data_IF_905803424550
#
_entry.id   IF_905803424550
#
_cell.length_a   1.000
_cell.length_b   1.000
_cell.length_c   1.000
_cell.angle_alpha   90.00
_cell.angle_beta   90.00
_cell.angle_gamma   90.00
#
_symmetry.space_group_name_H-M   'P 1'
#
loop_
_entity.id
_entity.type
_entity.pdbx_description
1 polymer ?
#
# COMPACT_ATOMS: atom_id res chain seq x y z
N UNK A 1 3.88 31.47 -66.69
CA UNK A 1 3.48 30.63 -66.39
C UNK A 1 4.26 29.37 -66.15
N UNK A 2 3.90 28.67 -65.25
CA UNK A 2 4.58 27.22 -65.08
C UNK A 2 4.03 26.65 -63.60
N UNK A 3 2.68 26.28 -63.68
CA UNK A 3 2.35 24.83 -63.12
C UNK A 3 3.46 24.76 -61.39
N UNK A 4 1.57 24.44 -60.55
CA UNK A 4 1.87 23.79 -59.63
C UNK A 4 2.27 22.36 -59.66
N UNK A 5 2.78 21.77 -59.01
CA UNK A 5 2.63 20.51 -58.38
C UNK A 5 2.78 20.28 -56.60
N UNK A 6 1.41 19.99 -55.87
CA UNK A 6 1.30 19.99 -54.82
C UNK A 6 2.04 18.13 -54.58
N UNK A 7 2.81 18.06 -53.85
CA UNK A 7 2.84 16.42 -53.37
C UNK A 7 2.75 16.53 -52.05
N UNK A 8 1.67 16.04 -51.24
CA UNK A 8 1.98 15.82 -50.20
C UNK A 8 2.27 14.11 -49.83
N UNK A 9 3.08 14.42 -49.25
CA UNK A 9 3.94 12.63 -48.80
C UNK A 9 2.85 12.40 -47.78
N UNK A 10 1.65 11.60 -47.24
CA UNK A 10 1.39 11.11 -46.33
C UNK A 10 2.51 9.81 -45.86
N UNK A 11 3.06 10.38 -44.93
CA UNK A 11 3.75 9.51 -43.75
C UNK A 11 2.93 9.16 -42.86
N UNK A 12 2.62 7.74 -43.08
CA UNK A 12 1.87 7.10 -41.87
C UNK A 12 2.33 6.37 -41.44
N UNK A 13 2.80 6.80 -40.04
CA UNK A 13 3.52 5.87 -38.78
C UNK A 13 2.10 5.01 -38.55
N UNK A 14 2.82 3.98 -39.22
CA UNK A 14 1.77 2.56 -38.32
C UNK A 14 2.86 2.22 -36.87
N UNK A 15 2.56 3.16 -35.88
CA UNK A 15 2.74 2.26 -34.80
C UNK A 15 2.41 0.96 -34.09
N UNK A 16 3.30 -0.03 -35.37
CA UNK A 16 2.61 -1.17 -34.40
C UNK A 16 3.63 -1.18 -33.10
N UNK A 17 2.13 -0.90 -31.81
CA UNK A 17 2.36 -1.24 -30.52
C UNK A 17 2.74 -2.88 -30.56
N UNK A 18 3.66 -3.29 -30.41
CA UNK A 18 3.83 -4.46 -30.21
C UNK A 18 3.73 -4.39 -28.50
N UNK A 19 2.32 -5.21 -28.09
CA UNK A 19 2.13 -5.55 -27.04
C UNK A 19 2.94 -6.87 -26.47
N UNK A 20 3.92 -6.80 -25.67
CA UNK A 20 4.74 -7.71 -24.96
C UNK A 20 3.97 -8.29 -24.02
N UNK A 21 3.07 -9.87 -24.59
CA UNK A 21 2.50 -10.12 -23.26
C UNK A 21 3.77 -10.67 -22.59
N UNK A 22 3.55 -10.20 -21.24
CA UNK A 22 4.35 -10.37 -20.03
C UNK A 22 3.99 -11.91 -20.09
N UNK A 23 4.73 -13.12 -20.28
CA UNK A 23 4.68 -14.49 -19.89
C UNK A 23 5.18 -14.64 -18.85
N UNK A 24 3.92 -14.78 -17.69
CA UNK A 24 4.44 -15.44 -16.59
C UNK A 24 5.14 -16.48 -16.44
N UNK A 25 6.32 -16.14 -15.78
CA UNK A 25 7.20 -17.32 -16.13
C UNK A 25 6.48 -18.87 -15.19
N UNK A 26 6.56 -20.37 -15.66
CA UNK A 26 5.77 -20.93 -15.03
C UNK A 26 5.82 -20.97 -13.47
N UNK A 27 4.73 -21.14 -12.88
CA UNK A 27 4.53 -21.73 -11.49
C UNK A 27 5.58 -22.42 -11.22
N UNK A 28 6.54 -22.38 -10.23
CA UNK A 28 6.81 -23.69 -9.40
C UNK A 28 5.90 -23.74 -8.17
N UNK A 29 5.37 -24.66 -8.05
CA UNK A 29 4.75 -25.05 -6.58
C UNK A 29 5.73 -25.57 -5.91
N UNK A 30 6.72 -26.31 -5.97
CA UNK A 30 8.37 -26.05 -5.28
C UNK A 30 9.22 -25.91 -5.68
N UNK A 31 9.63 -24.86 -5.50
CA UNK A 31 11.15 -24.76 -5.64
C UNK A 31 12.36 -24.98 -5.22
N UNK A 32 13.31 -26.08 -5.97
CA UNK A 32 14.13 -26.60 -4.73
C UNK A 32 15.18 -25.86 -4.90
N UNK A 33 15.20 -24.75 -5.38
CA UNK A 33 16.38 -23.70 -5.13
C UNK A 33 16.62 -23.17 -4.06
N UNK A 34 15.32 -23.33 -3.74
CA UNK A 34 14.91 -22.79 -2.04
C UNK A 34 15.62 -23.84 -1.25
N UNK A 35 15.26 -24.85 -1.31
CA UNK A 35 15.78 -26.21 -0.40
C UNK A 35 17.57 -25.70 0.03
N UNK A 36 17.84 -26.51 1.69
CA UNK A 36 19.03 -26.61 1.65
C UNK A 36 19.37 -28.26 1.63
N UNK A 37 19.89 -29.10 0.65
CA UNK A 37 20.03 -30.30 0.86
C UNK A 37 21.16 -30.60 1.45
N UNK A 38 22.28 -30.06 2.16
CA UNK A 38 23.33 -30.30 3.21
C UNK A 38 22.67 -30.53 4.81
N UNK A 39 21.18 -30.30 4.86
CA UNK A 39 20.30 -30.62 6.11
C UNK A 39 19.35 -32.05 5.47
N UNK A 40 19.71 -32.99 6.41
CA UNK A 40 18.87 -34.10 6.51
C UNK A 40 17.56 -33.77 6.68
N UNK A 41 16.52 -33.97 6.11
CA UNK A 41 15.10 -33.36 6.21
C UNK A 41 14.53 -34.22 7.45
N UNK A 42 15.16 -35.49 8.08
CA UNK A 42 14.61 -36.20 9.28
C UNK A 42 15.27 -35.16 10.65
N UNK A 43 16.50 -34.14 10.22
CA UNK A 43 17.01 -33.56 11.40
C UNK A 43 16.20 -32.19 11.63
N UNK A 44 16.12 -31.40 10.18
CA UNK A 44 15.41 -30.26 10.57
C UNK A 44 14.28 -29.97 9.28
N UNK A 45 13.38 -30.19 9.06
CA UNK A 45 12.73 -29.83 8.19
C UNK A 45 12.67 -28.72 7.19
N UNK A 46 12.30 -27.94 8.37
CA UNK A 46 12.21 -26.38 8.12
C UNK A 46 13.68 -25.76 7.48
N UNK A 47 14.68 -26.26 8.12
CA UNK A 47 15.84 -25.60 7.10
C UNK A 47 15.93 -26.26 5.96
N UNK A 48 15.75 -27.63 6.32
CA UNK A 48 15.65 -28.51 4.45
C UNK A 48 14.89 -27.96 3.28
N UNK A 49 13.78 -27.68 3.92
CA UNK A 49 12.62 -27.37 2.77
C UNK A 49 12.52 -25.56 2.30
N UNK A 50 13.63 -24.73 3.54
CA UNK A 50 13.77 -23.34 3.03
C UNK A 50 15.04 -22.89 3.44
N UNK A 51 16.39 -23.35 4.01
CA UNK A 51 17.14 -22.87 4.16
C UNK A 51 18.13 -21.68 3.23
N UNK A 52 17.70 -22.31 1.85
CA UNK A 52 18.73 -21.68 1.00
C UNK A 52 17.66 -20.05 0.84
N UNK A 53 16.37 -20.43 0.97
CA UNK A 53 15.14 -19.11 0.75
C UNK A 53 15.49 -17.93 1.82
N UNK A 54 15.65 -18.81 3.15
CA UNK A 54 15.90 -17.65 4.28
C UNK A 54 17.59 -16.97 4.23
N UNK A 55 18.76 -17.43 3.58
CA UNK A 55 19.73 -17.09 3.56
C UNK A 55 19.97 -16.08 2.24
N UNK A 56 18.90 -16.25 1.47
CA UNK A 56 18.81 -15.26 0.42
C UNK A 56 17.79 -14.20 -0.04
N UNK A 57 16.94 -14.03 1.30
CA UNK A 57 16.19 -13.06 1.55
C UNK A 57 16.50 -12.60 3.11
N UNK A 58 17.06 -12.08 3.23
CA UNK A 58 17.38 -11.11 4.76
C UNK A 58 16.16 -10.59 4.77
N UNK A 59 15.95 -10.60 5.91
CA UNK A 59 14.72 -9.19 6.63
C UNK A 59 14.99 -7.70 6.09
N UNK A 60 14.11 -6.94 5.28
CA UNK A 60 14.51 -5.84 4.92
C UNK A 60 14.31 -5.09 6.20
N UNK A 61 15.04 -3.57 6.20
CA UNK A 61 15.52 -3.09 7.35
C UNK A 61 13.96 -2.40 7.53
N UNK A 62 13.28 -2.15 6.71
CA UNK A 62 11.96 -1.82 6.55
C UNK A 62 10.35 -2.66 7.54
N UNK A 63 11.26 -3.93 7.59
CA UNK A 63 10.53 -4.94 8.16
C UNK A 63 10.60 -5.50 9.08
N UNK A 64 10.03 -6.08 10.02
CA UNK A 64 10.31 -6.60 11.87
C UNK A 64 10.40 -8.20 11.41
N UNK A 65 9.82 -8.81 10.12
CA UNK A 65 10.02 -10.57 9.38
C UNK A 65 9.38 -9.72 8.20
N UNK A 66 10.39 -11.54 7.40
CA UNK A 66 10.57 -11.72 6.28
C UNK A 66 10.13 -13.05 5.93
N UNK A 67 8.75 -13.07 4.66
CA UNK A 67 8.98 -14.85 4.65
C UNK A 67 8.15 -14.39 2.85
N UNK A 68 7.68 -15.52 3.16
CA UNK A 68 6.76 -15.80 0.89
C UNK A 68 5.56 -14.76 1.05
N UNK A 69 5.03 -14.73 2.22
CA UNK A 69 3.44 -14.44 2.69
C UNK A 69 4.11 -12.57 2.95
N UNK A 70 4.89 -12.07 3.09
CA UNK A 70 5.86 -10.92 3.21
C UNK A 70 5.80 -10.81 1.74
N UNK A 71 6.86 -11.20 0.65
CA UNK A 71 6.64 -11.06 -1.13
C UNK A 71 5.43 -10.80 -1.25
N UNK A 72 4.58 -11.75 -1.24
CA UNK A 72 3.02 -11.35 -1.83
C UNK A 72 2.75 -10.63 -1.21
N UNK A 73 2.36 -9.89 -0.03
CA UNK A 73 1.74 -8.89 0.61
C UNK A 73 2.61 -7.46 -0.16
N UNK A 74 3.82 -7.77 -0.65
CA UNK A 74 4.54 -6.28 -0.65
C UNK A 74 4.08 -6.21 -2.37
N UNK A 75 3.91 -7.41 -3.25
CA UNK A 75 3.46 -7.68 -4.53
C UNK A 75 2.23 -6.96 -4.43
N UNK A 76 1.01 -7.52 -3.67
CA UNK A 76 -0.04 -7.17 -3.94
C UNK A 76 -0.16 -5.22 -3.12
N UNK A 77 0.51 -4.91 -2.67
CA UNK A 77 0.80 -3.55 -2.07
C UNK A 77 0.91 -2.70 -3.11
N UNK A 78 2.15 -3.06 -4.01
CA UNK A 78 2.63 -2.46 -5.38
C UNK A 78 1.59 -2.20 -6.41
N UNK A 79 0.52 -3.40 -6.53
CA UNK A 79 -0.63 -3.38 -7.67
C UNK A 79 -1.81 -2.50 -6.82
N UNK A 80 -2.19 -2.64 -5.56
CA UNK A 80 -2.94 -1.39 -5.16
C UNK A 80 -2.56 -0.45 -5.15
N UNK A 81 -1.35 0.35 -4.64
CA UNK A 81 -0.99 1.36 -4.76
C UNK A 81 -1.03 1.87 -6.28
N UNK A 82 -0.79 1.40 -7.01
CA UNK A 82 -1.12 1.49 -9.02
C UNK A 82 -2.42 2.17 -9.04
N UNK A 83 -3.28 1.00 -8.23
CA UNK A 83 -4.64 1.57 -8.32
C UNK A 83 -5.13 3.00 -7.60
N UNK A 84 -4.45 2.97 -6.63
CA UNK A 84 -4.92 4.56 -5.68
C UNK A 84 -4.40 5.81 -6.32
N UNK A 85 -2.82 5.32 -7.29
CA UNK A 85 -2.30 6.14 -7.83
C UNK A 85 -3.34 6.92 -8.94
N UNK A 86 -3.75 5.75 -9.96
CA UNK A 86 -4.49 6.44 -10.62
C UNK A 86 -5.53 6.81 -10.23
N UNK A 87 -6.61 6.16 -9.06
CA UNK A 87 -7.79 6.66 -8.47
C UNK A 87 -7.27 8.42 -8.11
N UNK A 88 -6.35 8.52 -7.94
CA UNK A 88 -6.20 10.76 -6.98
C UNK A 88 -5.75 10.80 -8.55
N UNK A 89 -5.38 10.27 -9.91
CA UNK A 89 -5.06 11.65 -10.56
C UNK A 89 -6.30 11.83 -11.79
N UNK A 90 -6.79 10.57 -11.90
CA UNK A 90 -7.71 9.77 -13.38
C UNK A 90 -9.66 9.46 -12.68
N UNK A 91 -9.66 10.05 -11.69
CA UNK A 91 -10.75 9.53 -10.32
C UNK A 91 -12.38 9.07 -11.90
N UNK A 92 -12.08 9.94 -13.02
CA UNK A 92 -13.57 9.63 -13.27
C UNK A 92 -14.58 10.70 -13.06
N UNK A 93 -15.63 9.89 -13.47
CA UNK A 93 -17.10 10.61 -13.00
C UNK A 93 -17.44 9.96 -12.00
N UNK A 94 -17.35 8.68 -11.66
CA UNK A 94 -17.34 8.01 -10.21
C UNK A 94 -16.73 8.63 -8.62
N UNK A 95 -17.97 9.36 -7.84
CA UNK A 95 -17.80 9.50 -6.91
C UNK A 95 -17.15 8.97 -6.06
N UNK A 96 -17.52 7.14 -6.11
CA UNK A 96 -16.36 6.33 -5.12
C UNK A 96 -14.91 6.60 -5.37
N UNK A 97 -14.72 6.60 -6.95
CA UNK A 97 -13.24 6.54 -7.01
C UNK A 97 -12.28 7.78 -6.69
N UNK A 98 -13.10 8.51 -6.80
CA UNK A 98 -12.94 10.22 -6.29
C UNK A 98 -12.68 10.17 -4.88
N UNK A 99 -13.38 9.54 -4.16
CA UNK A 99 -13.47 9.60 -2.51
C UNK A 99 -12.17 8.60 -2.46
N UNK A 100 -11.81 7.58 -2.94
CA UNK A 100 -10.72 6.69 -2.73
C UNK A 100 -9.23 7.61 -2.85
N UNK A 101 -9.19 8.12 -4.53
CA UNK A 101 -8.54 9.18 -4.78
C UNK A 101 -7.85 10.43 -3.86
N UNK A 102 -8.83 10.94 -3.27
CA UNK A 102 -8.76 12.24 -2.72
C UNK A 102 -7.92 11.44 -0.82
N UNK A 103 -8.59 10.64 -0.38
CA UNK A 103 -8.43 9.89 0.85
C UNK A 103 -6.48 9.82 0.59
N UNK A 104 -6.30 9.15 -0.64
CA UNK A 104 -5.64 8.19 -0.43
C UNK A 104 -4.31 9.40 -0.93
N UNK A 105 -4.55 10.41 -1.85
CA UNK A 105 -3.84 11.98 -1.92
C UNK A 105 -3.58 12.50 -0.61
N UNK A 106 -4.50 12.61 0.66
CA UNK A 106 -4.26 13.38 1.34
C UNK A 106 -3.36 12.57 2.48
N UNK A 107 -3.31 11.53 2.56
CA UNK A 107 -2.26 10.92 3.08
C UNK A 107 -0.93 10.96 2.80
N UNK A 108 -0.92 11.34 1.51
CA UNK A 108 0.64 11.27 0.57
C UNK A 108 1.02 12.91 0.33
N UNK A 109 1.11 13.91 0.77
CA UNK A 109 1.06 15.06 1.01
C UNK A 109 1.84 14.92 2.14
N UNK A 110 2.85 14.64 2.27
CA UNK A 110 3.29 14.81 3.46
C UNK A 110 4.00 16.60 3.59
N UNK A 111 3.95 16.94 3.05
CA UNK A 111 4.45 18.83 2.76
C UNK A 111 3.12 19.65 3.42
N UNK A 112 1.57 18.99 3.05
CA UNK A 112 0.69 19.20 3.60
C UNK A 112 0.44 19.01 5.17
N UNK A 113 1.34 17.68 5.98
CA UNK A 113 0.80 17.14 7.00
C UNK A 113 2.07 18.00 7.59
N UNK A 114 2.78 18.12 7.32
CA UNK A 114 4.25 18.81 8.12
C UNK A 114 3.80 20.44 8.29
N UNK A 115 3.72 21.02 7.25
CA UNK A 115 2.75 22.23 7.71
C UNK A 115 1.47 23.09 8.46
N UNK A 116 0.80 21.65 8.39
CA UNK A 116 -0.33 21.30 9.43
C UNK A 116 0.64 21.54 10.73
N UNK A 117 1.20 20.57 11.23
CA UNK A 117 1.56 20.05 12.68
C UNK A 117 0.40 19.51 13.05
N UNK A 118 0.59 19.94 14.48
CA UNK A 118 -0.19 18.88 15.56
C UNK A 118 -1.35 19.91 15.08
N UNK A 119 -1.77 21.58 14.68
CA UNK A 119 -3.21 21.80 14.82
C UNK A 119 -4.30 21.04 14.72
N UNK A 120 -3.91 20.37 13.72
CA UNK A 120 -5.56 19.83 13.41
C UNK A 120 -5.77 18.95 14.89
N UNK A 121 -5.47 18.60 15.66
CA UNK A 121 -5.89 17.72 16.91
C UNK A 121 -5.51 18.70 18.34
N UNK A 122 -5.47 19.84 18.19
CA UNK A 122 -5.17 20.93 19.32
C UNK A 122 -6.31 21.14 20.08
N UNK A 123 -7.60 21.61 19.51
CA UNK A 123 -8.89 21.41 20.09
C UNK A 123 -8.81 20.28 21.12
N UNK A 124 -8.53 19.08 20.12
CA UNK A 124 -8.81 18.01 21.14
C UNK A 124 -8.10 17.73 22.41
N UNK A 125 -6.80 18.20 22.58
CA UNK A 125 -5.47 18.42 23.60
C UNK A 125 -5.90 19.10 24.37
N UNK A 126 -6.81 20.57 24.02
CA UNK A 126 -6.61 21.74 25.07
C UNK A 126 -7.81 21.34 25.72
N UNK A 127 -9.35 20.40 24.91
CA UNK A 127 -10.13 19.53 25.84
C UNK A 127 -9.90 18.78 26.97
N UNK A 128 -9.26 17.64 26.68
CA UNK A 128 -8.27 17.11 27.20
C UNK A 128 -7.74 17.57 28.80
N UNK A 129 -6.71 18.85 28.04
CA UNK A 129 -5.92 19.15 29.32
C UNK A 129 -6.76 20.04 30.15
N UNK A 130 -7.93 20.30 30.04
CA UNK A 130 -8.72 20.57 31.45
C UNK A 130 -9.27 19.87 31.86
N UNK A 131 -9.50 18.71 31.85
CA UNK A 131 -9.98 17.42 32.75
C UNK A 131 -9.64 17.67 33.96
N UNK A 132 -10.07 17.53 34.98
CA UNK A 132 -9.73 17.89 36.63
C UNK A 132 -10.46 17.38 37.46
N UNK A 133 -11.63 16.35 37.04
CA UNK A 133 -12.09 15.45 38.12
C UNK A 133 -12.71 14.12 37.29
N UNK A 134 -13.20 13.35 38.33
CA UNK A 134 -13.65 11.41 37.69
C UNK A 134 -14.69 11.96 36.76
N UNK A 135 -15.54 12.69 37.34
CA UNK A 135 -16.97 12.91 36.57
C UNK A 135 -16.38 13.50 35.47
N UNK A 136 -15.86 14.39 34.99
CA UNK A 136 -15.06 14.49 33.73
C UNK A 136 -14.22 13.53 33.00
N UNK A 137 -13.48 12.67 32.85
CA UNK A 137 -13.05 11.54 32.93
C UNK A 137 -14.30 10.53 32.42
N UNK A 138 -14.96 10.11 33.33
CA UNK A 138 -16.45 9.50 32.96
C UNK A 138 -17.03 10.16 31.67
N UNK A 139 -17.35 11.42 31.53
CA UNK A 139 -17.93 12.17 30.58
C UNK A 139 -16.94 12.08 29.29
N UNK A 140 -15.17 11.98 29.28
CA UNK A 140 -14.40 12.00 28.15
C UNK A 140 -14.51 10.62 27.84
N UNK A 141 -15.00 9.80 28.69
CA UNK A 141 -14.68 7.97 28.38
C UNK A 141 -16.16 7.94 27.68
N UNK A 142 -17.13 8.28 27.72
CA UNK A 142 -18.37 8.62 26.62
C UNK A 142 -18.00 8.77 25.93
N UNK A 143 -17.67 9.87 25.12
CA UNK A 143 -17.22 11.32 24.14
C UNK A 143 -16.57 9.68 23.23
N UNK A 144 -15.43 9.58 23.88
CA UNK A 144 -14.48 9.23 23.13
C UNK A 144 -14.71 7.73 22.85
N UNK A 145 -16.15 7.06 23.04
CA UNK A 145 -16.52 5.83 22.61
C UNK A 145 -17.71 5.66 22.05
N UNK A 146 -18.93 6.65 21.60
CA UNK A 146 -20.11 7.27 21.40
C UNK A 146 -19.15 8.12 19.99
N UNK A 147 -18.41 8.74 19.68
CA UNK A 147 -17.42 9.49 18.31
C UNK A 147 -16.29 8.39 17.74
N UNK A 148 -16.23 6.84 18.37
CA UNK A 148 -15.52 5.84 17.63
C UNK A 148 -14.13 6.25 17.99
N UNK A 149 -13.86 7.23 18.89
CA UNK A 149 -12.16 7.61 18.51
C UNK A 149 -11.53 6.54 19.36
N UNK A 150 -11.65 6.05 20.63
CA UNK A 150 -11.12 5.14 21.74
C UNK A 150 -12.25 4.04 22.54
N UNK A 151 -11.90 3.27 22.60
CA UNK A 151 -12.62 2.43 23.93
C UNK A 151 -11.95 2.08 24.77
N UNK A 152 -11.63 2.82 25.17
CA UNK A 152 -10.91 3.03 27.18
C UNK A 152 -12.23 2.11 27.90
N UNK A 153 -10.98 1.27 28.76
CA UNK A 153 -11.77 0.31 29.29
C UNK A 153 -12.16 -1.13 28.86
N UNK A 154 -13.18 -1.63 28.00
CA UNK A 154 -13.44 -2.33 27.30
C UNK A 154 -14.71 -2.15 26.06
N UNK A 155 -13.71 -3.05 24.97
CA UNK A 155 -14.28 -3.21 23.95
C UNK A 155 -15.93 -3.77 23.84
N UNK A 156 -16.04 -2.95 22.78
CA UNK A 156 -17.60 -3.47 21.83
C UNK A 156 -17.40 -3.89 21.02
N UNK A 157 -18.22 -5.06 20.49
CA UNK A 157 -18.24 -5.28 19.16
C UNK A 157 -19.92 -5.45 19.05
N UNK A 158 -20.40 -5.87 17.68
CA UNK A 158 -21.60 -6.80 17.26
C UNK A 158 -21.25 -7.14 16.07
#
# INVERSE_FOLDING_TARGET
MITRKLLVTIIGFLSFAATQAQTKAPIKFIDLANMDNNVKPGNDFYKYANGSWIKNNPVPASKTRWSTFGVLAEEANKSLRGLLEDAAKNPGKNRLNQMVGDFYASAMDSVAIEKAGYTPIKAELERLGRISSLDEIINEIATLRTRGIASPLFGFFV
#
